data_IF_114606134592
#
_entry.id   IF_114606134592
#
_cell.length_a   1.000
_cell.length_b   1.000
_cell.length_c   1.000
_cell.angle_alpha   90.00
_cell.angle_beta   90.00
_cell.angle_gamma   90.00
#
_symmetry.space_group_name_H-M   'P 1'
#
loop_
_entity.id
_entity.type
_entity.pdbx_description
1 polymer ?
#
# COMPACT_ATOMS: atom_id res chain seq x y z
N UNK A 1 0.90 18.97 -10.91
CA UNK A 1 0.53 17.48 -10.11
C UNK A 1 -0.48 16.79 -10.46
N UNK A 2 -0.36 15.25 -10.78
CA UNK A 2 -1.14 14.87 -11.48
C UNK A 2 -1.97 14.02 -10.65
N UNK A 3 -2.92 14.01 -10.66
CA UNK A 3 -4.26 13.05 -9.64
C UNK A 3 -3.96 11.76 -10.68
N UNK A 4 -3.54 10.74 -9.39
CA UNK A 4 -3.20 8.81 -9.42
C UNK A 4 -4.35 8.79 -10.54
N UNK A 5 -4.20 7.57 -11.17
CA UNK A 5 -5.50 6.51 -11.95
C UNK A 5 -6.57 6.57 -10.88
N UNK A 6 -7.64 6.72 -11.37
CA UNK A 6 -9.16 6.67 -10.66
C UNK A 6 -9.33 5.29 -9.65
N UNK A 7 -9.46 5.41 -8.34
CA UNK A 7 -9.34 4.01 -8.07
C UNK A 7 -10.99 3.47 -8.55
N UNK A 8 -11.46 2.40 -8.57
CA UNK A 8 -12.46 1.41 -8.98
C UNK A 8 -13.34 1.70 -8.49
N UNK A 9 -14.75 2.28 -7.88
CA UNK A 9 -15.79 2.51 -7.03
C UNK A 9 -15.65 1.60 -5.90
N UNK A 10 -14.82 -0.16 -6.02
CA UNK A 10 -14.66 -0.84 -5.28
C UNK A 10 -13.60 -1.37 -4.81
N UNK A 11 -12.73 -0.49 -5.53
CA UNK A 11 -11.32 -0.62 -4.93
C UNK A 11 -11.03 0.66 -3.80
N UNK A 12 -12.08 1.90 -4.41
CA UNK A 12 -11.84 2.86 -3.60
C UNK A 12 -12.93 2.32 -2.07
N UNK A 13 -14.02 2.12 -2.34
CA UNK A 13 -14.73 1.79 -1.13
C UNK A 13 -14.30 0.90 -0.30
N UNK A 14 -13.46 -0.55 -0.74
CA UNK A 14 -12.90 -1.02 0.46
C UNK A 14 -11.75 -0.80 0.75
N UNK A 15 -10.64 0.19 0.35
CA UNK A 15 -9.89 0.72 0.99
C UNK A 15 -10.33 1.78 1.66
N UNK A 16 -11.22 2.57 1.72
CA UNK A 16 -11.54 4.06 2.65
C UNK A 16 -12.66 3.21 3.65
N UNK A 17 -13.02 2.08 3.62
CA UNK A 17 -13.84 1.07 4.56
C UNK A 17 -12.76 0.64 5.64
N UNK A 18 -11.18 0.35 5.10
CA UNK A 18 -10.16 -0.15 5.81
C UNK A 18 -9.27 1.22 6.51
N UNK A 19 -9.45 2.11 5.67
CA UNK A 19 -8.55 3.40 6.33
C UNK A 19 -9.42 3.92 7.84
N UNK A 20 -10.84 3.50 8.52
CA UNK A 20 -11.16 4.48 8.89
C UNK A 20 -10.29 3.89 10.45
N UNK A 21 -9.62 2.83 10.93
CA UNK A 21 -9.75 2.58 12.20
C UNK A 21 -8.15 2.74 12.65
N UNK A 22 -7.37 3.14 13.27
CA UNK A 22 -6.09 3.62 13.69
C UNK A 22 -5.09 3.78 13.13
N UNK A 23 -5.92 5.01 11.43
CA UNK A 23 -4.31 5.37 10.60
C UNK A 23 -4.72 7.03 11.34
N UNK A 24 -3.52 7.56 11.21
CA UNK A 24 -3.61 9.09 11.67
C UNK A 24 -3.35 9.59 10.54
N UNK A 25 -2.46 9.27 9.53
CA UNK A 25 -2.02 9.93 8.20
C UNK A 25 -1.99 8.40 7.03
N UNK A 26 -2.44 9.28 5.80
CA UNK A 26 -2.35 8.38 4.62
C UNK A 26 -1.45 8.87 3.53
N UNK A 27 -0.43 8.64 3.13
CA UNK A 27 0.02 9.49 1.37
C UNK A 27 -0.32 8.32 0.78
N UNK A 28 -0.39 8.86 -0.72
CA UNK A 28 -0.58 7.64 -1.86
C UNK A 28 0.51 8.04 -2.94
N UNK A 29 1.10 7.38 -3.25
CA UNK A 29 2.12 7.59 -4.91
C UNK A 29 1.66 7.08 -5.84
N UNK A 30 1.26 7.22 -6.66
CA UNK A 30 1.18 6.81 -8.31
C UNK A 30 2.13 6.70 -9.29
N UNK A 31 2.33 5.47 -9.90
CA UNK A 31 3.54 5.35 -10.75
C UNK A 31 2.77 4.82 -12.33
N UNK A 32 2.34 6.10 -12.80
CA UNK A 32 1.59 5.08 -14.19
C UNK A 32 2.87 4.64 -15.55
N UNK A 33 2.48 3.51 -15.83
CA UNK A 33 3.80 2.86 -16.28
C UNK A 33 2.91 3.02 -18.33
N UNK A 34 3.26 3.52 -19.62
CA UNK A 34 3.24 3.20 -20.66
C UNK A 34 2.60 1.96 -21.19
N UNK A 35 3.22 0.62 -20.85
CA UNK A 35 2.80 -0.54 -21.18
C UNK A 35 1.73 -1.41 -19.85
N UNK A 36 1.76 -1.25 -19.10
CA UNK A 36 0.93 -1.70 -17.59
C UNK A 36 0.53 -1.05 -16.92
N UNK A 37 -0.72 -1.85 -16.05
CA UNK A 37 -1.47 -1.19 -14.87
C UNK A 37 -0.67 -0.25 -13.93
N UNK A 38 -1.09 0.57 -13.55
CA UNK A 38 0.11 1.94 -12.64
C UNK A 38 0.00 1.08 -11.71
N UNK A 39 1.09 1.64 -11.05
CA UNK A 39 1.40 1.08 -9.57
C UNK A 39 0.92 1.73 -8.38
N UNK A 40 0.39 1.52 -7.35
CA UNK A 40 -0.03 2.17 -6.43
C UNK A 40 0.62 1.98 -5.25
N UNK A 41 0.94 2.97 -4.78
CA UNK A 41 1.88 2.75 -3.12
C UNK A 41 1.13 3.75 -2.18
N UNK A 42 0.43 2.69 -0.91
CA UNK A 42 0.07 3.59 -0.37
C UNK A 42 1.43 3.44 0.85
N UNK A 43 1.12 4.62 1.89
CA UNK A 43 2.17 4.74 3.37
C UNK A 43 0.80 5.29 4.14
N UNK A 44 0.49 4.47 5.15
CA UNK A 44 -0.27 4.69 6.08
C UNK A 44 0.31 4.48 7.43
N UNK A 45 0.23 6.10 8.15
CA UNK A 45 1.01 5.90 9.72
C UNK A 45 -0.07 5.74 10.97
N UNK A 46 0.37 4.67 11.54
CA UNK A 46 -0.63 4.21 12.40
C UNK A 46 0.03 4.93 14.08
N UNK A 47 -0.82 5.21 15.09
CA UNK A 47 -0.68 5.92 16.34
C UNK A 47 0.40 4.75 16.89
N UNK A 48 1.06 3.79 16.35
CA UNK A 48 1.54 2.64 16.83
C UNK A 48 1.97 1.47 16.20
N UNK A 49 3.05 0.92 16.28
CA UNK A 49 3.55 -0.14 15.37
C UNK A 49 2.87 -1.37 15.77
N UNK A 50 1.88 -1.61 17.22
CA UNK A 50 1.68 -2.61 17.15
C UNK A 50 0.34 -2.18 15.92
N UNK A 51 -0.48 -1.32 16.06
CA UNK A 51 -1.43 -1.13 15.17
C UNK A 51 -0.99 -1.37 13.81
N UNK A 52 -0.05 -0.80 13.17
CA UNK A 52 -0.03 -1.42 11.86
C UNK A 52 0.74 -2.95 11.55
N UNK A 53 1.37 -3.56 12.65
CA UNK A 53 1.45 -5.31 12.49
C UNK A 53 -0.11 -5.74 12.95
N UNK A 54 -0.95 -5.25 13.00
CA UNK A 54 -2.47 -5.59 13.32
C UNK A 54 -2.93 -5.83 11.93
N UNK A 55 -2.55 -4.45 11.33
CA UNK A 55 -2.93 -4.46 9.59
C UNK A 55 -2.46 -5.61 8.98
N UNK A 56 -1.07 -5.89 9.19
CA UNK A 56 -0.26 -6.26 8.73
C UNK A 56 -0.48 -8.10 8.56
N UNK A 57 -1.41 -8.52 9.50
CA UNK A 57 -1.49 -9.67 9.94
C UNK A 57 -3.03 -9.91 9.44
N UNK A 58 -3.88 -8.71 8.93
CA UNK A 58 -5.59 -9.16 8.57
C UNK A 58 -5.27 -10.08 7.28
N UNK A 59 -5.65 -11.01 7.52
CA UNK A 59 -5.88 -12.08 6.51
C UNK A 59 -6.49 -11.79 5.03
N UNK A 60 -7.76 -10.52 5.09
CA UNK A 60 -8.34 -9.98 3.79
C UNK A 60 -7.43 -8.74 2.76
N UNK A 61 -6.43 -8.76 3.64
CA UNK A 61 -4.75 -8.19 2.99
C UNK A 61 -3.83 -9.03 3.03
N UNK A 62 -3.69 -10.25 3.35
CA UNK A 62 -2.68 -10.72 3.54
C UNK A 62 -2.44 -12.10 1.93
N UNK A 63 -3.97 -12.32 1.83
CA UNK A 63 -4.13 -13.36 0.78
C UNK A 63 -4.63 -12.56 -0.57
N UNK A 64 -4.01 -11.23 -1.07
CA UNK A 64 -3.78 -10.77 -2.26
C UNK A 64 -2.56 -10.63 -3.12
N UNK A 65 -2.35 -11.40 -3.74
CA UNK A 65 -1.26 -11.65 -4.17
C UNK A 65 -0.20 -10.26 -5.38
N UNK A 66 -1.15 -9.83 -6.03
CA UNK A 66 -0.73 -8.12 -6.52
C UNK A 66 -0.65 -7.11 -5.40
N UNK A 67 0.09 -7.55 -4.49
CA UNK A 67 -0.24 -6.69 -3.02
C UNK A 67 0.95 -7.27 -2.50
N UNK A 68 1.97 -5.93 -2.37
CA UNK A 68 3.21 -5.73 -1.49
C UNK A 68 2.88 -5.17 -0.03
N UNK A 69 3.52 -5.69 0.62
CA UNK A 69 3.34 -5.07 2.01
C UNK A 69 4.45 -4.71 3.09
N UNK A 70 4.57 -3.91 3.41
CA UNK A 70 5.99 -3.51 4.92
C UNK A 70 5.45 -2.52 5.71
N UNK A 71 5.52 -3.23 7.16
CA UNK A 71 5.59 -2.44 8.47
C UNK A 71 6.84 -2.12 8.19
N UNK A 72 6.92 -0.75 9.13
CA UNK A 72 8.28 0.23 8.91
C UNK A 72 8.06 0.95 10.36
N UNK A 73 8.13 0.19 11.65
CA UNK A 73 7.56 0.80 13.13
C UNK A 73 5.85 1.08 12.74
N UNK A 74 5.56 2.15 13.20
CA UNK A 74 4.29 2.42 13.23
C UNK A 74 3.36 2.77 11.43
N UNK A 75 4.68 2.93 10.92
CA UNK A 75 4.12 2.56 9.01
C UNK A 75 3.72 1.79 8.61
N UNK A 76 2.58 1.45 7.79
CA UNK A 76 2.54 0.62 6.60
C UNK A 76 2.97 0.86 5.48
N UNK A 77 3.58 0.73 4.35
CA UNK A 77 3.53 0.74 3.07
C UNK A 77 2.63 -0.58 2.16
N UNK A 78 1.76 -0.40 1.56
CA UNK A 78 1.37 -1.26 0.64
C UNK A 78 1.32 -0.97 -0.61
N UNK A 79 2.14 -1.70 -1.43
CA UNK A 79 2.13 -1.60 -2.83
C UNK A 79 0.99 -2.05 -3.66
N UNK A 80 0.27 -1.47 -4.74
CA UNK A 80 -0.70 -2.65 -5.61
C UNK A 80 -0.48 -2.28 -7.06
N UNK A 81 0.01 -3.54 -7.58
CA UNK A 81 0.25 -3.34 -8.87
C UNK A 81 0.22 -4.88 -9.70
N UNK A 82 0.74 -4.65 -10.72
CA UNK A 82 0.59 -5.95 -11.60
C UNK A 82 1.76 -7.00 -11.45
N UNK A 83 2.21 -6.94 -10.30
CA UNK A 83 3.55 -7.69 -9.80
C UNK A 83 4.62 -7.42 -10.67
N UNK A 84 4.88 -6.78 -11.93
CA UNK A 84 5.72 -6.87 -12.84
C UNK A 84 7.37 -5.88 -12.20
N UNK A 85 8.12 -5.39 -13.07
CA UNK A 85 9.72 -5.29 -12.72
C UNK A 85 9.75 -4.07 -11.60
N UNK A 86 8.51 -2.96 -12.11
CA UNK A 86 8.37 -1.92 -11.08
C UNK A 86 8.18 -2.21 -9.74
N UNK A 87 6.94 -2.75 -9.80
CA UNK A 87 6.41 -3.37 -8.57
C UNK A 87 7.43 -4.30 -7.83
N UNK A 88 8.11 -5.17 -8.22
CA UNK A 88 9.41 -5.85 -7.68
C UNK A 88 10.62 -4.75 -7.18
N UNK A 89 10.63 -4.24 -7.91
CA UNK A 89 11.85 -3.07 -7.58
C UNK A 89 11.35 -2.22 -6.80
N UNK A 90 10.19 -1.79 -6.41
CA UNK A 90 9.87 -0.85 -5.03
C UNK A 90 9.86 -1.88 -4.03
N UNK A 91 8.94 -3.14 -4.11
CA UNK A 91 9.39 -3.68 -3.27
C UNK A 91 10.51 -4.10 -2.48
N UNK A 92 11.50 -4.62 -3.12
CA UNK A 92 13.27 -4.79 -2.72
C UNK A 92 13.12 -3.16 -2.33
N UNK A 93 13.48 -2.41 -2.67
CA UNK A 93 13.48 -1.08 -2.61
C UNK A 93 13.38 -0.62 -0.92
N UNK A 94 11.71 -1.06 -0.65
CA UNK A 94 10.91 -1.09 0.87
C UNK A 94 11.89 -1.76 2.05
N UNK A 95 12.31 -3.09 1.14
CA UNK A 95 12.42 -4.56 2.36
C UNK A 95 14.22 -4.17 2.61
N UNK A 96 15.06 -2.88 2.13
CA UNK A 96 16.35 -2.49 2.69
C UNK A 96 16.05 -1.52 3.20
N UNK A 97 15.19 -0.78 3.39
CA UNK A 97 14.73 0.13 4.46
C UNK A 97 15.18 -0.45 5.63
N UNK A 98 15.24 0.40 6.70
CA UNK A 98 15.29 0.27 8.35
C UNK A 98 14.40 -0.10 9.19
N UNK A 99 14.05 -0.92 9.65
CA UNK A 99 12.92 -1.30 10.56
C UNK A 99 12.45 -0.54 11.40
#
# INVERSE_FOLDING_TARGET
>A
MPDGPPLTPADAARFHLQLADGVEEAYAAVYDQSAAQGIVVYGLRFASATSANALLRDRRIRENPNVTRMAMGSILAVVHGDGGPCAQAIGTYLQSLPK
#
